data_IF_694590429657
#
_entry.id   IF_694590429657
#
_cell.length_a   1.000
_cell.length_b   1.000
_cell.length_c   1.000
_cell.angle_alpha   90.00
_cell.angle_beta   90.00
_cell.angle_gamma   90.00
#
_symmetry.space_group_name_H-M   'P 1'
#
loop_
_entity.id
_entity.type
_entity.pdbx_description
1 polymer ?
#
# COMPACT_ATOMS: atom_id res chain seq x y z
N UNK A 1 10.18 -29.51 40.01
CA UNK A 1 11.13 -30.40 40.01
C UNK A 1 11.78 -30.21 39.56
N UNK A 2 12.97 -30.22 40.70
CA UNK A 2 14.77 -29.33 41.32
C UNK A 2 15.16 -30.01 39.16
N UNK A 3 15.81 -28.55 38.65
CA UNK A 3 16.37 -28.21 37.76
C UNK A 3 15.55 -28.01 36.55
N UNK A 4 14.05 -27.75 36.63
CA UNK A 4 13.49 -27.54 35.73
C UNK A 4 13.56 -25.85 35.84
N UNK A 5 13.61 -25.16 34.68
CA UNK A 5 14.23 -23.87 34.39
C UNK A 5 12.72 -23.38 33.15
N UNK A 6 11.74 -23.02 33.95
CA UNK A 6 9.95 -22.48 33.33
C UNK A 6 10.64 -21.50 31.92
N UNK A 7 11.83 -20.86 31.87
CA UNK A 7 11.98 -19.74 30.84
C UNK A 7 12.78 -21.00 29.62
N UNK A 8 13.20 -21.87 29.81
CA UNK A 8 13.55 -23.05 28.70
C UNK A 8 12.15 -23.62 27.79
N UNK A 9 11.05 -22.98 28.42
CA UNK A 9 9.77 -23.79 27.78
C UNK A 9 9.16 -23.10 27.24
N UNK A 10 9.70 -21.88 27.44
CA UNK A 10 8.07 -20.48 27.33
C UNK A 10 9.05 -20.13 26.17
N UNK A 11 7.97 -19.68 24.79
CA UNK A 11 8.32 -19.00 23.77
C UNK A 11 8.55 -18.40 23.39
N UNK A 12 10.01 -17.42 23.21
CA UNK A 12 10.50 -16.09 23.01
C UNK A 12 9.47 -15.32 22.20
N UNK A 13 9.24 -14.20 22.85
CA UNK A 13 8.70 -13.34 22.21
C UNK A 13 9.15 -12.78 20.58
N UNK A 14 8.17 -13.44 19.53
CA UNK A 14 8.39 -13.19 18.46
C UNK A 14 8.38 -11.56 18.06
N UNK A 15 9.69 -11.30 16.97
CA UNK A 15 9.57 -10.09 16.34
C UNK A 15 8.74 -10.42 14.90
N UNK A 16 8.00 -9.42 14.07
CA UNK A 16 7.70 -9.39 12.89
C UNK A 16 8.52 -8.97 11.91
N UNK A 17 8.30 -9.14 10.41
CA UNK A 17 9.30 -8.50 9.66
C UNK A 17 7.75 -8.54 8.15
N UNK A 18 7.40 -7.60 7.81
CA UNK A 18 6.73 -7.89 6.72
C UNK A 18 7.15 -7.27 5.53
N UNK A 19 7.51 -8.21 4.40
CA UNK A 19 8.44 -8.23 3.28
C UNK A 19 7.53 -7.79 2.22
N UNK A 20 7.68 -6.86 1.39
CA UNK A 20 6.91 -6.40 0.22
C UNK A 20 7.32 -6.26 -1.54
N UNK A 21 6.83 -7.19 -2.10
CA UNK A 21 6.98 -6.94 -3.53
C UNK A 21 6.17 -6.51 -4.51
N UNK A 22 6.15 -5.60 -5.36
CA UNK A 22 5.30 -5.18 -6.17
C UNK A 22 5.96 -5.98 -7.54
N UNK A 23 4.63 -6.63 -8.08
CA UNK A 23 4.80 -7.70 -8.96
C UNK A 23 4.54 -7.08 -10.26
N UNK A 24 3.79 -6.53 -10.16
CA UNK A 24 3.20 -5.70 -11.24
C UNK A 24 2.22 -4.44 -11.00
N UNK A 25 1.88 -3.57 -11.86
CA UNK A 25 1.13 -2.07 -10.96
C UNK A 25 0.07 -2.86 -10.52
N UNK A 26 -0.65 -3.90 -10.61
CA UNK A 26 -1.90 -4.25 -9.93
C UNK A 26 -1.88 -5.07 -8.78
N UNK A 27 -0.59 -5.67 -8.82
CA UNK A 27 -0.18 -6.63 -7.64
C UNK A 27 0.77 -6.97 -6.80
N UNK A 28 0.83 -6.85 -5.68
CA UNK A 28 1.65 -6.73 -4.78
C UNK A 28 1.60 -8.17 -3.60
N UNK A 29 2.87 -8.80 -3.65
CA UNK A 29 3.15 -9.66 -2.48
C UNK A 29 3.33 -9.55 -1.52
N UNK A 30 3.06 -10.19 -0.14
CA UNK A 30 3.86 -9.85 1.33
C UNK A 30 4.11 -11.35 1.33
N UNK A 31 4.99 -11.00 2.05
CA UNK A 31 5.81 -12.21 2.90
C UNK A 31 5.72 -12.15 5.00
N UNK A 32 4.79 -12.33 5.68
CA UNK A 32 5.37 -12.25 6.98
C UNK A 32 6.06 -13.44 7.77
N UNK A 33 6.87 -12.90 8.54
CA UNK A 33 8.13 -13.55 9.03
C UNK A 33 7.71 -13.05 10.92
N UNK A 34 7.99 -14.46 11.53
CA UNK A 34 7.97 -14.35 12.96
C UNK A 34 9.36 -14.88 13.06
N UNK A 35 9.97 -13.53 13.65
CA UNK A 35 11.66 -13.63 13.98
C UNK A 35 11.86 -14.26 15.63
N UNK A 36 12.65 -15.37 16.35
CA UNK A 36 12.74 -15.63 17.12
C UNK A 36 14.05 -16.07 17.63
N UNK A 37 14.34 -14.16 17.40
CA UNK A 37 16.31 -14.33 17.78
C UNK A 37 16.71 -14.62 16.55
N UNK A 38 17.95 -15.73 15.56
CA UNK A 38 18.35 -15.91 14.53
C UNK A 38 17.25 -16.97 13.74
N UNK A 39 16.57 -17.58 14.17
CA UNK A 39 14.96 -18.14 14.01
C UNK A 39 13.85 -18.04 13.41
N UNK A 40 13.69 -18.01 12.23
CA UNK A 40 12.74 -16.87 10.94
C UNK A 40 12.06 -18.18 10.81
N UNK A 41 10.58 -17.40 10.44
CA UNK A 41 9.43 -18.39 10.41
C UNK A 41 8.45 -17.68 9.58
N UNK A 42 8.03 -18.48 8.13
CA UNK A 42 7.20 -17.49 7.68
C UNK A 42 5.85 -18.02 8.13
N UNK A 43 4.58 -16.71 8.63
CA UNK A 43 3.25 -17.43 9.43
C UNK A 43 2.75 -18.05 8.94
N UNK A 44 3.03 -17.71 7.64
CA UNK A 44 1.49 -18.75 6.71
C UNK A 44 2.08 -20.39 6.45
N UNK A 45 3.21 -20.41 6.67
CA UNK A 45 3.80 -21.76 6.36
C UNK A 45 2.97 -23.22 7.57
N UNK A 46 3.41 -23.80 6.89
CA UNK A 46 3.30 -25.36 8.02
C UNK A 46 3.95 -24.96 9.11
N UNK A 47 3.57 -25.26 10.33
CA UNK A 47 4.58 -25.51 11.27
C UNK A 47 5.10 -27.27 11.28
N UNK A 48 6.46 -26.95 11.42
CA UNK A 48 6.93 -28.44 11.32
C UNK A 48 7.25 -28.88 12.83
N UNK A 49 7.40 -30.17 13.03
CA UNK A 49 7.61 -30.67 13.90
C UNK A 49 8.81 -30.21 14.85
N UNK A 50 9.09 -29.91 15.69
CA UNK A 50 10.17 -29.13 16.83
C UNK A 50 10.31 -27.68 16.79
N UNK A 51 9.78 -27.39 16.11
CA UNK A 51 9.45 -25.65 15.84
C UNK A 51 8.92 -25.22 17.34
N UNK A 52 9.62 -24.41 18.06
CA UNK A 52 8.94 -23.77 19.29
C UNK A 52 8.05 -22.57 18.24
N UNK A 53 6.95 -21.82 18.64
CA UNK A 53 6.14 -20.98 18.41
C UNK A 53 5.39 -20.20 18.98
N UNK A 54 5.44 -19.19 19.24
CA UNK A 54 4.33 -18.76 20.22
C UNK A 54 3.24 -18.75 18.65
N UNK A 55 2.34 -19.51 18.58
CA UNK A 55 1.07 -19.35 17.45
C UNK A 55 0.22 -18.19 18.24
N UNK A 56 -0.07 -18.05 19.17
CA UNK A 56 -1.20 -16.99 19.52
C UNK A 56 -0.87 -15.72 19.23
N UNK A 57 0.29 -15.43 19.22
CA UNK A 57 0.72 -14.07 18.64
C UNK A 57 0.87 -13.92 17.32
N UNK A 58 1.45 -15.03 16.96
CA UNK A 58 1.36 -15.05 15.45
C UNK A 58 0.49 -14.92 14.77
N UNK A 59 -1.05 -15.59 15.13
CA UNK A 59 -2.39 -15.53 14.78
C UNK A 59 -2.86 -13.88 14.85
N UNK A 60 -2.43 -13.35 15.80
CA UNK A 60 -2.95 -12.47 16.61
C UNK A 60 -2.26 -11.07 14.87
N UNK A 61 -0.72 -11.17 15.18
CA UNK A 61 -0.15 -10.49 13.95
C UNK A 61 -0.48 -10.50 12.51
N UNK A 62 -1.07 -11.87 12.26
CA UNK A 62 -1.44 -12.07 11.22
C UNK A 62 -2.83 -11.70 10.48
N UNK A 63 -4.06 -11.64 11.83
CA UNK A 63 -5.14 -10.97 11.18
C UNK A 63 -4.87 -9.35 11.35
N UNK A 64 -3.69 -9.18 11.52
CA UNK A 64 -3.66 -7.23 11.34
C UNK A 64 -3.29 -7.34 9.91
N UNK A 65 -2.62 -8.09 9.25
CA UNK A 65 -2.01 -8.17 7.65
C UNK A 65 -2.86 -8.69 7.02
N UNK A 66 -3.77 -9.55 7.13
CA UNK A 66 -4.78 -9.92 6.30
C UNK A 66 -5.39 -9.29 5.66
N UNK A 67 -6.47 -8.36 6.54
CA UNK A 67 -7.74 -7.26 5.96
C UNK A 67 -6.97 -6.43 4.65
N UNK A 68 -5.47 -6.16 4.65
CA UNK A 68 -5.05 -5.69 3.46
C UNK A 68 -4.87 -6.47 2.42
N UNK A 69 -5.01 -7.51 2.03
CA UNK A 69 -4.43 -8.57 0.99
C UNK A 69 -6.02 -9.18 0.15
N UNK A 70 -6.19 -9.67 -0.70
CA UNK A 70 -7.18 -10.04 -0.95
C UNK A 70 -7.08 -11.69 -1.56
N UNK A 71 -5.98 -12.07 -1.77
CA UNK A 71 -5.55 -13.81 -2.41
C UNK A 71 -4.36 -13.93 -1.51
N UNK A 72 -4.03 -15.23 -2.02
CA UNK A 72 -2.64 -16.10 -1.38
C UNK A 72 -2.36 -16.55 -2.35
N UNK A 73 -0.67 -16.10 -2.20
CA UNK A 73 0.11 -17.20 -3.63
C UNK A 73 0.98 -17.76 -3.19
N UNK A 74 2.01 -18.33 -4.07
CA UNK A 74 2.93 -19.57 -3.95
C UNK A 74 2.49 -20.38 -2.48
N UNK A 75 1.85 -21.45 -3.06
CA UNK A 75 0.99 -22.25 -2.38
C UNK A 75 0.66 -21.85 -0.69
N UNK A 76 0.08 -21.08 -0.61
CA UNK A 76 -0.84 -20.18 0.27
C UNK A 76 0.24 -19.42 1.45
N UNK A 77 1.67 -19.23 1.25
CA UNK A 77 3.03 -19.30 2.05
C UNK A 77 2.87 -17.41 1.65
N UNK A 78 2.08 -16.56 0.79
CA UNK A 78 2.05 -15.32 0.92
C UNK A 78 0.99 -14.48 0.74
N UNK A 79 0.77 -13.55 0.96
CA UNK A 79 -0.03 -12.26 1.12
C UNK A 79 -0.26 -11.97 -0.28
N UNK A 80 -1.18 -12.10 -1.21
CA UNK A 80 -1.26 -10.94 -2.50
C UNK A 80 -2.13 -10.07 -2.52
N UNK A 81 -2.00 -9.02 -3.00
CA UNK A 81 -3.20 -7.68 -3.10
C UNK A 81 -3.00 -7.92 -4.80
N UNK A 82 -4.12 -8.19 -5.07
CA UNK A 82 -4.64 -7.82 -6.77
C UNK A 82 -5.99 -7.24 -7.53
N UNK A 83 -5.64 -6.41 -8.04
CA UNK A 83 -6.56 -5.88 -9.02
C UNK A 83 -7.52 -5.30 -8.06
N UNK A 84 -7.57 -4.46 -6.74
CA UNK A 84 -7.94 -3.90 -6.08
C UNK A 84 -7.35 -2.46 -5.83
N UNK A 85 -7.77 -1.20 -6.84
CA UNK A 85 -6.94 0.09 -6.45
C UNK A 85 -7.28 0.33 -4.99
N UNK A 86 -8.50 0.50 -4.49
CA UNK A 86 -8.92 0.88 -3.24
C UNK A 86 -8.22 0.38 -1.93
N UNK A 87 -7.75 -1.12 -2.41
CA UNK A 87 -7.34 -1.61 -1.16
C UNK A 87 -5.63 -1.12 -1.23
N UNK A 88 -4.87 -1.27 -2.56
CA UNK A 88 -3.93 -0.43 -2.88
C UNK A 88 -3.33 0.30 -2.12
N UNK A 89 -4.23 1.44 -2.18
CA UNK A 89 -4.33 2.57 -1.72
C UNK A 89 -4.25 2.58 -0.75
N UNK A 90 -5.46 2.48 0.11
CA UNK A 90 -5.13 1.89 1.66
C UNK A 90 -3.79 1.23 2.03
N UNK A 91 -3.41 0.32 1.30
CA UNK A 91 -2.29 -0.42 1.74
C UNK A 91 -0.98 0.60 1.98
N UNK A 92 -0.98 1.70 0.92
CA UNK A 92 0.36 2.75 0.76
C UNK A 92 -0.12 4.03 1.57
N UNK A 93 -0.98 4.49 1.65
CA UNK A 93 -1.56 5.76 1.80
C UNK A 93 -1.76 5.62 3.72
N UNK A 94 -1.97 4.61 4.24
CA UNK A 94 -1.99 4.19 5.79
C UNK A 94 -1.84 2.84 5.89
N UNK A 95 -2.01 1.92 5.86
CA UNK A 95 -1.73 0.52 6.16
C UNK A 95 -0.39 0.26 6.70
N UNK A 96 0.80 0.62 5.88
CA UNK A 96 2.03 1.01 5.93
C UNK A 96 2.97 1.03 7.46
N UNK A 97 1.96 2.44 7.22
CA UNK A 97 2.35 2.84 8.71
C UNK A 97 1.84 2.22 9.60
N UNK A 98 0.61 1.67 9.77
CA UNK A 98 -0.19 1.15 11.23
C UNK A 98 0.11 -0.16 11.43
N UNK A 99 0.42 -0.55 10.21
CA UNK A 99 1.66 -1.89 10.44
C UNK A 99 2.45 -1.98 11.09
N UNK A 100 3.61 -1.02 10.64
CA UNK A 100 4.97 -0.59 11.27
C UNK A 100 5.26 -0.63 12.46
N UNK A 101 4.03 0.16 13.04
CA UNK A 101 4.04 -0.18 14.95
C UNK A 101 4.28 -1.54 15.25
N UNK A 102 3.59 -2.37 14.57
CA UNK A 102 3.77 -3.53 15.28
C UNK A 102 4.83 -4.62 14.31
N UNK A 103 5.70 -4.41 13.50
CA UNK A 103 6.08 -5.04 12.65
C UNK A 103 7.42 -3.73 11.90
N UNK A 104 8.51 -4.78 11.77
CA UNK A 104 9.37 -3.87 10.44
C UNK A 104 9.30 -4.02 9.35
N UNK A 105 8.72 -2.92 8.50
CA UNK A 105 8.40 -3.38 7.05
C UNK A 105 9.77 -3.25 5.85
N UNK A 106 9.65 -3.97 5.39
CA UNK A 106 10.89 -4.09 4.09
C UNK A 106 9.97 -3.89 2.47
N UNK A 107 10.84 -2.91 1.68
CA UNK A 107 10.27 -3.37 0.42
C UNK A 107 11.38 -2.77 -0.74
N UNK A 108 10.68 -4.05 -1.98
CA UNK A 108 11.83 -3.98 -2.95
C UNK A 108 11.91 -2.81 -3.93
N UNK A 109 12.71 -2.27 -4.18
CA UNK A 109 13.04 -0.50 -4.89
C UNK A 109 11.70 -0.69 -5.57
N UNK A 110 11.26 -1.35 -6.37
CA UNK A 110 9.43 -1.37 -7.24
C UNK A 110 8.71 -1.16 -6.37
N UNK A 111 8.66 -1.66 -5.35
CA UNK A 111 7.83 -1.07 -4.73
C UNK A 111 7.54 0.00 -4.22
N UNK A 112 8.97 0.18 -3.45
CA UNK A 112 9.33 2.30 -3.12
C UNK A 112 8.83 3.15 -4.55
N UNK A 113 8.48 2.82 -5.61
CA UNK A 113 8.42 3.66 -6.53
C UNK A 113 7.10 3.93 -6.60
N UNK A 114 6.06 2.89 -5.60
CA UNK A 114 4.39 3.45 -5.55
C UNK A 114 4.72 4.26 -4.15
N UNK A 115 3.72 5.35 -4.28
CA UNK A 115 3.50 6.45 -3.56
C UNK A 115 2.28 7.44 -3.79
N UNK A 116 2.19 7.44 -2.65
CA UNK A 116 1.23 8.98 -2.80
C UNK A 116 1.66 10.23 -2.86
N UNK A 117 1.31 11.01 -4.18
CA UNK A 117 1.83 11.88 -4.48
C UNK A 117 0.54 12.95 -3.66
N UNK A 118 0.50 14.64 -3.66
CA UNK A 118 -0.05 15.64 -2.95
C UNK A 118 -1.06 16.00 -4.42
N UNK A 119 -2.29 16.21 -4.32
CA UNK A 119 -2.64 17.10 -5.47
C UNK A 119 -1.95 18.33 -6.27
N UNK A 120 -1.75 18.42 -7.67
CA UNK A 120 -0.91 19.05 -8.03
C UNK A 120 -1.86 20.63 -7.83
N UNK A 121 -1.11 21.55 -7.77
CA UNK A 121 -1.57 23.05 -7.78
C UNK A 121 -2.06 23.59 -9.34
N UNK A 122 -3.63 24.13 -9.60
CA UNK A 122 -4.09 23.77 -11.23
C UNK A 122 -4.71 25.23 -10.86
N UNK A 123 -4.35 25.91 -12.16
CA UNK A 123 -5.59 26.96 -11.98
C UNK A 123 -5.90 26.90 -13.15
N UNK A 124 -7.00 27.61 -13.51
CA UNK A 124 -7.97 28.07 -14.83
C UNK A 124 -8.13 29.24 -15.23
N UNK A 125 -6.68 29.88 -16.11
CA UNK A 125 -7.53 31.23 -17.05
C UNK A 125 -8.63 30.98 -17.95
N UNK A 126 -9.16 32.21 -18.40
CA UNK A 126 -10.17 32.25 -19.43
C UNK A 126 -9.01 33.44 -20.49
N UNK A 127 -9.27 33.15 -21.60
CA UNK A 127 -8.64 33.95 -22.68
C UNK A 127 -9.53 34.31 -23.85
N UNK A 128 -10.23 35.67 -24.25
CA UNK A 128 -11.76 35.78 -25.32
C UNK A 128 -9.98 35.77 -26.58
N UNK A 129 -10.78 34.74 -27.57
CA UNK A 129 -10.34 34.26 -29.34
C UNK A 129 -11.07 34.53 -30.30
N UNK A 130 -11.34 35.33 -30.97
CA UNK A 130 -12.17 35.13 -32.08
C UNK A 130 -13.86 35.43 -31.38
N UNK A 131 -14.00 36.13 -30.30
CA UNK A 131 -15.43 35.99 -30.07
C UNK A 131 -15.40 35.28 -28.89
N UNK A 132 -14.28 33.84 -28.99
CA UNK A 132 -15.19 32.76 -28.39
C UNK A 132 -14.21 32.73 -26.82
N UNK A 133 -14.86 32.35 -25.89
CA UNK A 133 -14.08 32.20 -24.79
C UNK A 133 -13.29 31.03 -24.74
N UNK A 134 -11.85 30.80 -24.39
CA UNK A 134 -10.80 29.49 -24.16
C UNK A 134 -10.21 29.83 -23.07
N UNK A 135 -11.10 28.21 -22.45
CA UNK A 135 -10.43 28.35 -20.74
C UNK A 135 -8.97 27.98 -21.36
N UNK A 136 -7.74 28.39 -19.76
CA UNK A 136 -6.65 27.35 -20.56
C UNK A 136 -6.63 27.33 -18.93
N UNK A 137 -5.82 26.24 -18.73
CA UNK A 137 -5.74 25.29 -18.15
C UNK A 137 -3.92 25.19 -17.12
N UNK A 138 -3.54 25.40 -16.38
CA UNK A 138 -2.38 25.42 -16.13
C UNK A 138 -1.89 24.74 -14.66
N UNK A 139 -0.58 24.00 -14.82
CA UNK A 139 -0.35 23.38 -13.22
C UNK A 139 1.07 23.41 -13.50
N UNK A 140 1.75 23.51 -12.62
CA UNK A 140 3.34 23.97 -12.65
C UNK A 140 4.04 22.59 -11.88
N UNK A 141 3.70 21.87 -11.74
CA UNK A 141 3.91 20.50 -11.48
C UNK A 141 3.40 19.00 -12.56
N UNK A 142 2.78 19.82 -13.88
CA UNK A 142 2.01 18.61 -14.52
C UNK A 142 1.88 19.38 -16.28
N UNK A 143 1.95 18.69 -16.99
CA UNK A 143 1.63 18.76 -18.24
C UNK A 143 0.23 19.09 -18.84
N UNK A 144 -0.20 19.48 -19.82
CA UNK A 144 -1.66 19.53 -20.31
C UNK A 144 -1.80 18.04 -20.62
N UNK A 145 -1.40 17.13 -20.99
CA UNK A 145 -1.53 15.55 -20.89
C UNK A 145 -1.67 15.40 -20.04
N UNK A 146 -0.85 15.40 -18.59
CA UNK A 146 -0.97 14.53 -17.93
C UNK A 146 -1.94 15.41 -16.95
N UNK A 147 -2.26 16.28 -17.28
CA UNK A 147 -3.69 17.24 -16.69
C UNK A 147 -4.97 16.27 -17.06
N UNK A 148 -5.38 16.27 -18.26
CA UNK A 148 -5.79 15.49 -18.92
C UNK A 148 -5.97 14.19 -18.85
N UNK A 149 -5.22 13.60 -18.95
CA UNK A 149 -5.18 12.22 -18.32
C UNK A 149 -5.86 11.87 -16.87
N UNK A 150 -5.80 12.81 -16.39
CA UNK A 150 -6.37 13.22 -14.27
C UNK A 150 -7.42 13.14 -14.74
N UNK A 151 -8.07 13.82 -15.69
CA UNK A 151 -9.51 14.64 -15.86
C UNK A 151 -10.24 13.51 -15.67
N UNK A 152 -9.71 12.42 -16.88
CA UNK A 152 -10.37 11.52 -17.42
C UNK A 152 -11.05 10.31 -16.29
N UNK A 153 -9.44 9.72 -15.16
CA UNK A 153 -9.90 9.42 -15.00
C UNK A 153 -10.42 9.95 -12.91
N UNK A 154 -10.59 11.12 -12.64
CA UNK A 154 -11.18 11.74 -11.41
C UNK A 154 -12.32 11.44 -11.34
N UNK A 155 -12.89 10.46 -10.51
CA UNK A 155 -13.96 9.77 -9.65
C UNK A 155 -14.23 11.13 -8.13
N UNK A 156 -15.04 12.07 -8.20
CA UNK A 156 -15.40 12.08 -7.17
C UNK A 156 -15.75 11.62 -5.71
N UNK A 157 -16.00 10.54 -5.77
CA UNK A 157 -16.51 9.76 -4.84
C UNK A 157 -14.85 9.17 -4.40
N UNK A 158 -14.09 9.14 -4.88
CA UNK A 158 -12.96 8.73 -4.60
C UNK A 158 -11.53 10.10 -4.18
N UNK A 159 -11.19 9.33 -2.95
CA UNK A 159 -9.85 10.06 -2.69
C UNK A 159 -8.65 10.16 -3.58
N UNK A 160 -8.49 9.65 -4.38
CA UNK A 160 -7.34 8.86 -5.05
C UNK A 160 -7.39 9.23 -6.91
N UNK A 161 -6.76 9.37 -7.70
CA UNK A 161 -6.27 9.11 -8.59
C UNK A 161 -4.93 8.34 -9.28
N UNK A 162 -5.09 7.16 -9.79
CA UNK A 162 -4.31 6.19 -9.87
C UNK A 162 -3.15 6.60 -11.06
N UNK A 163 -1.96 7.14 -11.31
CA UNK A 163 -1.42 7.63 -12.37
C UNK A 163 -0.94 6.86 -13.27
N UNK A 164 -0.04 7.07 -14.33
CA UNK A 164 0.21 6.01 -15.65
C UNK A 164 1.45 5.29 -15.17
N UNK A 165 2.18 5.89 -14.24
CA UNK A 165 3.40 5.67 -13.62
C UNK A 165 2.90 4.65 -12.40
N UNK A 166 1.67 4.32 -12.12
CA UNK A 166 1.53 3.52 -10.61
C UNK A 166 1.29 4.31 -9.62
N UNK A 167 1.78 5.43 -9.58
CA UNK A 167 1.53 6.60 -7.98
C UNK A 167 0.47 6.72 -7.62
N UNK A 168 -0.20 7.11 -6.69
CA UNK A 168 -1.52 7.22 -6.57
C UNK A 168 -1.61 9.19 -6.29
N UNK A 169 -2.39 9.71 -6.94
CA UNK A 169 -2.32 10.97 -6.85
C UNK A 169 -3.74 10.87 -5.70
N UNK A 170 -3.72 11.99 -4.61
CA UNK A 170 -4.38 12.42 -3.44
C UNK A 170 -5.13 13.94 -3.95
N UNK A 171 -6.36 12.98 -4.11
CA UNK A 171 -7.66 14.08 -4.98
C UNK A 171 -8.26 14.75 -3.69
N UNK A 172 -7.68 16.09 -3.18
CA UNK A 172 -8.53 16.64 -2.41
C UNK A 172 -9.08 18.43 -3.06
N UNK A 173 -10.03 18.70 -2.58
CA UNK A 173 -11.02 19.69 -2.98
C UNK A 173 -10.29 21.20 -4.15
N UNK A 174 -9.17 20.61 -4.43
CA UNK A 174 -8.69 22.06 -5.04
C UNK A 174 -8.80 21.97 -6.85
N UNK A 175 -8.11 22.63 -7.70
CA UNK A 175 -8.47 22.89 -8.83
C UNK A 175 -9.02 21.50 -9.61
N UNK A 176 -8.68 20.26 -9.33
CA UNK A 176 -9.28 19.07 -10.03
C UNK A 176 -10.86 18.95 -10.26
N UNK A 177 -10.90 19.11 -9.11
CA UNK A 177 -12.64 19.30 -9.12
C UNK A 177 -13.57 20.31 -9.55
N UNK A 178 -12.68 21.57 -9.69
CA UNK A 178 -13.49 22.73 -10.43
C UNK A 178 -13.02 22.53 -12.10
N UNK A 179 -12.05 21.47 -12.48
CA UNK A 179 -11.84 21.29 -13.62
C UNK A 179 -12.95 20.31 -14.36
N UNK A 180 -12.88 19.27 -13.25
CA UNK A 180 -13.85 18.22 -13.81
C UNK A 180 -15.34 18.89 -14.17
N UNK A 181 -16.00 19.96 -13.25
CA UNK A 181 -16.96 20.34 -13.55
C UNK A 181 -17.42 21.30 -14.90
N UNK A 182 -16.63 21.53 -14.94
CA UNK A 182 -16.35 22.80 -16.14
C UNK A 182 -15.94 21.83 -17.52
N UNK A 183 -15.50 20.81 -17.35
CA UNK A 183 -15.18 19.48 -18.43
C UNK A 183 -16.63 19.04 -18.68
#
# INVERSE_FOLDING_TARGET
AEGFDETLYVPKKPEFELYLDKQDNQTVGAKLVAAYGDDKYNVLQKIEPGEVRDLGEEMRVRTLVEPYFNEYGLGQTIFILSHNEDMLYQLISSGLQRLSEYMSIYTTEDFRGMKVVSSPSVSVGVALKSDLLELQIHSDEMSREELAYLLTRYDRKKKYVRLKNGDFLDVREDGLGLLAEIS
#
